data_IF_553958232673
#
_entry.id   IF_553958232673
#
_cell.length_a   1.000
_cell.length_b   1.000
_cell.length_c   1.000
_cell.angle_alpha   90.00
_cell.angle_beta   90.00
_cell.angle_gamma   90.00
#
_symmetry.space_group_name_H-M   'P 1'
#
loop_
_entity.id
_entity.type
_entity.pdbx_description
1 polymer ?
#
# COMPACT_ATOMS: atom_id res chain seq x y z
N UNK A 1 -34.03 5.84 18.55
CA UNK A 1 -34.35 6.83 17.55
C UNK A 1 -33.21 7.26 16.09
N UNK A 2 -32.97 8.40 16.99
CA UNK A 2 -31.66 9.46 16.11
C UNK A 2 -30.95 8.44 15.85
N UNK A 3 -29.89 7.83 16.69
CA UNK A 3 -28.94 7.31 16.14
C UNK A 3 -28.99 5.93 15.03
N UNK A 4 -30.17 5.59 15.09
CA UNK A 4 -30.73 4.39 14.22
C UNK A 4 -30.63 5.17 12.73
N UNK A 5 -31.42 6.51 13.08
CA UNK A 5 -31.45 7.67 11.47
C UNK A 5 -30.10 8.07 11.00
N UNK A 6 -29.49 7.97 11.59
CA UNK A 6 -27.81 8.47 11.32
C UNK A 6 -27.01 7.25 11.31
N UNK A 7 -26.77 6.27 11.31
CA UNK A 7 -26.59 5.18 11.14
C UNK A 7 -26.77 4.66 9.81
N UNK A 8 -28.05 4.92 9.63
CA UNK A 8 -28.82 4.30 8.21
C UNK A 8 -28.30 5.45 7.42
N UNK A 9 -27.97 6.96 7.47
CA UNK A 9 -27.11 7.46 5.90
C UNK A 9 -26.09 7.25 6.23
N UNK A 10 -25.37 6.87 7.10
CA UNK A 10 -23.93 6.66 7.34
C UNK A 10 -23.42 5.35 6.50
N UNK A 11 -24.60 4.52 6.82
CA UNK A 11 -24.02 3.65 5.88
C UNK A 11 -24.51 3.85 4.29
N UNK A 12 -25.51 4.02 3.97
CA UNK A 12 -25.97 4.55 2.66
C UNK A 12 -24.41 5.14 1.85
N UNK A 13 -24.49 6.18 2.62
CA UNK A 13 -22.92 7.27 2.16
C UNK A 13 -21.74 6.22 2.12
N UNK A 14 -21.07 5.27 3.26
CA UNK A 14 -19.80 4.99 3.59
C UNK A 14 -20.01 4.00 3.53
N UNK A 15 -21.10 3.04 3.46
CA UNK A 15 -20.78 1.20 2.96
C UNK A 15 -19.60 0.80 4.40
N UNK A 16 -20.18 0.94 5.42
CA UNK A 16 -19.30 0.66 6.73
C UNK A 16 -18.63 0.01 7.27
N UNK A 17 -17.58 -0.62 6.97
CA UNK A 17 -17.10 -1.48 7.31
C UNK A 17 -15.99 -1.90 8.44
N UNK A 18 -16.35 -2.65 9.80
CA UNK A 18 -15.37 -2.60 11.38
C UNK A 18 -14.55 -3.84 11.23
N UNK A 19 -13.45 -4.10 11.32
CA UNK A 19 -12.78 -5.38 11.57
C UNK A 19 -11.70 -5.15 13.03
N UNK A 20 -11.34 -6.14 13.49
CA UNK A 20 -10.81 -6.22 14.85
C UNK A 20 -11.72 -5.99 16.03
N UNK A 21 -12.71 -6.05 16.29
CA UNK A 21 -13.97 -6.10 17.31
C UNK A 21 -13.21 -6.76 18.37
N UNK A 22 -12.57 -8.01 18.70
CA UNK A 22 -12.31 -8.75 19.66
C UNK A 22 -11.09 -7.92 19.91
N UNK A 23 -10.14 -7.06 19.27
CA UNK A 23 -9.18 -6.38 20.10
C UNK A 23 -10.05 -5.14 20.91
N UNK A 24 -11.39 -5.00 20.52
CA UNK A 24 -11.77 -4.18 22.34
C UNK A 24 -12.39 -4.82 23.17
N UNK A 25 -12.88 -5.57 23.10
CA UNK A 25 -13.13 -6.83 24.17
C UNK A 25 -12.36 -7.14 24.76
N UNK A 26 -11.02 -7.27 24.30
CA UNK A 26 -9.58 -7.66 25.25
C UNK A 26 -8.80 -6.53 25.48
N UNK A 27 -9.33 -4.94 25.35
CA UNK A 27 -8.21 -3.97 25.94
C UNK A 27 -9.11 -3.75 27.52
N UNK A 28 -10.46 -4.28 27.31
CA UNK A 28 -10.41 -4.36 28.99
C UNK A 28 -11.21 -2.64 29.43
N UNK A 29 -10.43 -2.41 30.64
CA UNK A 29 -10.70 -0.94 31.64
C UNK A 29 -9.32 0.32 31.30
N UNK A 30 -9.71 1.39 31.36
CA UNK A 30 -8.58 2.21 31.32
C UNK A 30 -8.20 2.63 30.23
N UNK A 31 -8.86 2.79 28.95
CA UNK A 31 -8.56 2.68 27.59
C UNK A 31 -8.36 4.04 26.97
N UNK A 32 -7.21 4.16 26.47
CA UNK A 32 -7.56 5.39 25.30
C UNK A 32 -7.38 4.67 23.87
N UNK A 33 -8.59 5.22 23.60
CA UNK A 33 -9.28 5.12 21.99
C UNK A 33 -8.47 6.12 21.09
N UNK A 34 -7.46 5.45 20.37
CA UNK A 34 -6.94 6.44 19.67
C UNK A 34 -6.22 6.46 17.96
N UNK A 35 -7.82 7.09 17.57
CA UNK A 35 -7.57 7.02 15.88
C UNK A 35 -7.18 7.93 15.24
N UNK A 36 -6.70 7.27 13.71
CA UNK A 36 -6.12 8.69 13.02
C UNK A 36 -6.69 9.34 12.80
N UNK A 37 -6.92 10.84 12.34
CA UNK A 37 -7.99 12.02 12.20
C UNK A 37 -7.73 12.24 10.58
N UNK A 38 -8.37 11.79 9.96
CA UNK A 38 -8.34 11.63 8.42
C UNK A 38 -9.54 12.96 7.96
N UNK A 39 -10.36 12.87 8.46
CA UNK A 39 -11.69 14.10 7.65
C UNK A 39 -12.54 14.03 9.12
N UNK A 40 -12.73 15.33 8.87
CA UNK A 40 -13.61 16.10 9.92
C UNK A 40 -14.82 15.49 10.50
N UNK A 41 -15.45 14.09 9.32
CA UNK A 41 -16.37 13.50 9.67
C UNK A 41 -15.93 12.18 10.76
N UNK A 42 -15.19 11.85 10.89
CA UNK A 42 -14.29 10.85 11.54
C UNK A 42 -15.05 10.58 12.72
N UNK A 43 -14.75 11.56 13.72
CA UNK A 43 -15.47 11.46 15.07
C UNK A 43 -17.02 11.28 15.04
N UNK A 44 -17.92 12.04 14.24
CA UNK A 44 -19.40 10.98 13.57
C UNK A 44 -19.63 9.89 13.54
N UNK A 45 -18.39 9.27 12.79
CA UNK A 45 -18.44 7.96 12.06
C UNK A 45 -18.43 6.82 13.57
N UNK A 46 -16.96 7.45 13.97
CA UNK A 46 -16.66 6.58 14.64
C UNK A 46 -17.60 6.69 16.40
N UNK A 47 -18.30 7.59 17.08
CA UNK A 47 -20.01 7.63 17.90
C UNK A 47 -20.73 6.96 17.60
N UNK A 48 -21.23 7.03 16.00
CA UNK A 48 -22.20 5.72 15.62
C UNK A 48 -22.13 4.55 15.94
N UNK A 49 -20.59 4.27 15.47
CA UNK A 49 -20.29 2.99 15.29
C UNK A 49 -19.56 1.89 16.50
N UNK A 50 -19.09 2.84 17.44
CA UNK A 50 -18.45 2.24 18.71
C UNK A 50 -19.67 1.66 19.33
N UNK A 51 -19.61 0.84 20.16
CA UNK A 51 -20.70 -0.39 20.68
C UNK A 51 -21.25 0.41 21.81
N UNK A 52 -20.54 1.24 22.73
CA UNK A 52 -21.09 2.29 23.76
C UNK A 52 -20.58 3.17 23.61
N UNK A 53 -21.50 4.47 24.59
CA UNK A 53 -21.25 5.96 24.45
C UNK A 53 -19.76 6.07 25.50
N UNK A 54 -18.92 6.60 24.60
CA UNK A 54 -17.43 7.12 25.17
C UNK A 54 -17.47 8.41 24.55
N UNK A 55 -16.85 9.18 26.36
CA UNK A 55 -16.40 10.76 26.36
C UNK A 55 -15.66 10.69 25.18
N UNK A 56 -15.48 12.17 24.18
CA UNK A 56 -14.80 12.18 23.09
C UNK A 56 -13.84 13.51 23.24
N UNK A 57 -13.10 13.89 23.21
CA UNK A 57 -12.24 14.94 22.81
C UNK A 57 -12.15 15.36 21.37
N UNK A 58 -12.88 16.48 21.48
CA UNK A 58 -12.77 17.39 20.04
C UNK A 58 -11.94 18.71 20.07
N UNK A 59 -11.16 18.89 18.85
CA UNK A 59 -10.76 20.16 18.70
C UNK A 59 -11.85 21.34 18.80
N UNK A 60 -11.71 22.65 19.12
CA UNK A 60 -12.80 23.72 18.84
C UNK A 60 -13.10 23.82 17.41
N UNK A 61 -12.34 23.37 16.29
CA UNK A 61 -12.18 23.56 15.14
C UNK A 61 -13.50 22.81 14.46
N UNK A 62 -13.69 22.01 15.17
CA UNK A 62 -14.61 20.59 15.03
C UNK A 62 -16.23 21.65 15.15
N UNK A 63 -16.30 21.69 16.51
CA UNK A 63 -17.23 22.94 16.86
C UNK A 63 -17.97 24.34 15.91
N UNK A 64 -17.29 24.43 14.96
CA UNK A 64 -17.62 25.35 13.84
C UNK A 64 -18.11 24.84 12.98
N UNK A 65 -18.26 23.54 12.06
CA UNK A 65 -18.68 22.95 11.38
C UNK A 65 -19.99 22.66 11.98
N UNK A 66 -20.96 23.06 10.28
CA UNK A 66 -22.44 22.89 9.92
C UNK A 66 -22.83 21.64 10.70
N UNK A 67 -22.21 20.11 10.49
CA UNK A 67 -22.88 19.16 10.84
C UNK A 67 -22.31 18.66 12.17
N UNK A 68 -21.75 19.38 12.98
CA UNK A 68 -21.45 19.31 14.12
C UNK A 68 -22.69 19.03 15.45
N UNK A 69 -24.07 19.80 15.03
CA UNK A 69 -25.43 19.32 15.24
C UNK A 69 -25.58 18.14 15.40
N UNK A 70 -25.50 17.09 14.47
CA UNK A 70 -25.37 15.83 14.06
C UNK A 70 -25.01 14.99 15.28
N UNK A 71 -23.98 15.25 15.41
CA UNK A 71 -22.62 14.41 16.83
C UNK A 71 -22.98 15.06 18.23
N UNK A 72 -22.98 15.90 18.96
CA UNK A 72 -23.19 16.32 19.76
C UNK A 72 -24.16 15.37 20.91
N UNK A 73 -25.18 15.14 20.17
CA UNK A 73 -26.35 14.21 20.85
C UNK A 73 -26.11 12.92 21.00
N UNK A 74 -24.85 12.54 20.35
CA UNK A 74 -24.69 11.02 20.14
C UNK A 74 -23.51 10.42 20.70
N UNK A 75 -22.71 11.41 21.46
CA UNK A 75 -21.41 11.77 22.09
C UNK A 75 -21.15 12.43 23.16
N UNK A 76 -20.74 12.14 24.42
CA UNK A 76 -20.22 13.33 25.26
C UNK A 76 -19.18 13.07 24.80
N UNK A 77 -19.07 15.00 24.46
CA UNK A 77 -18.02 15.60 24.03
C UNK A 77 -17.30 16.81 24.65
N UNK A 78 -16.64 16.90 25.06
CA UNK A 78 -15.22 17.42 25.71
C UNK A 78 -14.17 18.26 24.91
N UNK A 79 -14.48 19.78 24.84
CA UNK A 79 -13.71 20.41 24.42
C UNK A 79 -11.73 20.22 24.62
N UNK A 80 -10.90 20.15 23.80
CA UNK A 80 -9.32 19.53 24.18
C UNK A 80 -9.07 20.80 23.63
N UNK A 81 -8.73 21.89 24.66
CA UNK A 81 -8.19 23.40 24.03
C UNK A 81 -6.95 23.49 25.04
N UNK A 82 -5.52 23.72 24.84
CA UNK A 82 -4.14 23.46 25.30
C UNK A 82 -4.13 24.48 26.57
N UNK A 83 -5.47 25.37 26.36
CA UNK A 83 -5.50 26.02 27.14
C UNK A 83 -6.69 25.68 28.39
N UNK A 84 -7.09 24.40 28.50
CA UNK A 84 -8.24 23.84 29.31
C UNK A 84 -7.54 23.14 30.44
N UNK A 85 -6.59 23.09 31.45
CA UNK A 85 -6.25 22.19 32.58
C UNK A 85 -7.64 21.25 33.26
N UNK A 86 -9.07 22.18 32.84
CA UNK A 86 -9.95 21.20 33.64
C UNK A 86 -10.29 19.73 32.81
N UNK A 87 -10.59 19.92 31.45
CA UNK A 87 -10.52 18.69 30.34
C UNK A 87 -9.93 17.89 30.35
N UNK A 88 -8.09 18.53 30.52
CA UNK A 88 -7.21 16.95 30.91
C UNK A 88 -7.24 16.52 31.99
N UNK A 89 -7.74 17.07 33.16
CA UNK A 89 -8.23 15.86 34.73
C UNK A 89 -9.45 15.75 34.57
N UNK A 90 -10.17 15.79 33.68
CA UNK A 90 -11.67 14.62 33.55
C UNK A 90 -10.76 13.67 32.96
N UNK A 91 -9.81 13.53 31.86
CA UNK A 91 -9.67 12.52 30.56
C UNK A 91 -8.47 11.81 31.68
N UNK A 92 -7.94 12.37 32.30
CA UNK A 92 -6.67 11.87 33.72
C UNK A 92 -7.84 10.75 34.51
N UNK A 93 -8.74 11.55 35.08
CA UNK A 93 -9.30 10.83 35.72
C UNK A 93 -10.01 9.36 35.63
N UNK A 94 -11.04 9.86 34.67
CA UNK A 94 -11.82 9.32 33.46
C UNK A 94 -11.11 7.63 33.46
N UNK A 95 -9.79 7.77 32.73
CA UNK A 95 -8.89 6.56 32.45
C UNK A 95 -8.37 6.04 34.33
N UNK A 96 -8.02 6.72 34.57
CA UNK A 96 -7.67 6.34 36.47
C UNK A 96 -8.58 5.26 36.73
N UNK A 97 -9.47 5.56 36.49
CA UNK A 97 -11.01 4.92 37.07
C UNK A 97 -11.76 3.72 36.15
N UNK A 98 -10.53 3.08 35.30
CA UNK A 98 -10.94 2.19 34.55
C UNK A 98 -12.29 2.67 33.30
N UNK A 99 -12.07 3.96 33.19
CA UNK A 99 -12.79 4.20 31.87
C UNK A 99 -12.48 4.23 30.41
N UNK A 100 -12.99 4.63 29.61
CA UNK A 100 -12.62 4.55 27.96
C UNK A 100 -12.82 6.08 27.28
N UNK A 101 -12.07 6.64 26.75
CA UNK A 101 -12.08 7.62 25.99
C UNK A 101 -11.35 7.72 24.85
N UNK A 102 -12.00 8.72 23.73
CA UNK A 102 -11.30 8.82 22.67
C UNK A 102 -10.67 10.35 21.99
N UNK A 103 -9.40 10.11 22.15
CA UNK A 103 -9.03 11.84 21.76
C UNK A 103 -8.17 10.76 20.89
N UNK A 104 -7.99 11.84 19.71
CA UNK A 104 -7.21 11.91 18.29
C UNK A 104 -5.91 12.44 18.63
N UNK A 105 -5.32 11.44 18.37
CA UNK A 105 -3.55 11.85 19.08
C UNK A 105 -3.41 13.05 18.29
N UNK A 106 -3.82 13.48 16.68
CA UNK A 106 -3.25 14.54 15.97
C UNK A 106 -3.96 15.65 16.17
N UNK A 107 -4.88 15.99 17.07
CA UNK A 107 -5.77 16.84 16.98
C UNK A 107 -6.62 17.67 15.54
N UNK A 108 -5.99 17.45 14.93
CA UNK A 108 -6.74 17.74 13.62
C UNK A 108 -6.56 16.99 12.17
N UNK A 109 -7.50 16.97 11.35
CA UNK A 109 -7.40 15.93 10.29
C UNK A 109 -6.33 16.26 9.35
N UNK A 110 -5.83 15.16 8.66
CA UNK A 110 -4.60 15.40 7.76
C UNK A 110 -4.93 16.24 6.64
N UNK A 111 -4.03 16.83 6.77
CA UNK A 111 -4.24 17.45 4.89
C UNK A 111 -3.13 16.37 3.60
N UNK A 112 -2.40 15.58 3.86
CA UNK A 112 -1.24 15.06 3.33
C UNK A 112 -1.94 13.83 3.23
N UNK A 113 -2.86 12.74 4.20
CA UNK A 113 -3.40 11.85 4.45
C UNK A 113 -2.17 10.59 4.59
N UNK A 114 -0.99 10.95 5.34
CA UNK A 114 -0.04 10.12 6.20
C UNK A 114 -1.03 10.55 7.44
N UNK A 115 -0.71 10.47 9.00
CA UNK A 115 -0.01 10.51 10.77
C UNK A 115 0.43 11.45 10.36
N UNK A 116 -0.11 12.38 11.15
CA UNK A 116 0.56 13.80 11.25
C UNK A 116 1.26 13.74 12.62
N UNK A 117 2.16 14.55 13.16
CA UNK A 117 2.76 14.84 14.39
C UNK A 117 1.49 14.68 15.52
N UNK A 118 1.98 13.87 16.47
CA UNK A 118 1.02 13.53 17.87
C UNK A 118 1.27 14.62 18.95
N UNK A 119 0.09 15.03 19.25
CA UNK A 119 0.27 15.82 20.67
C UNK A 119 0.75 15.22 21.56
N UNK A 120 1.65 15.66 22.04
CA UNK A 120 2.33 15.36 22.84
C UNK A 120 1.40 15.52 24.88
N UNK A 121 0.61 16.52 24.39
CA UNK A 121 -0.25 16.75 25.48
C UNK A 121 -1.13 15.04 25.84
N UNK A 122 -1.77 14.11 24.51
CA UNK A 122 -2.81 13.41 24.78
C UNK A 122 -1.26 11.47 24.96
N UNK A 123 -0.38 12.06 24.61
CA UNK A 123 0.86 11.39 25.04
C UNK A 123 0.94 11.09 26.51
N UNK A 124 1.17 11.94 27.19
CA UNK A 124 1.41 12.20 28.67
C UNK A 124 0.32 12.03 28.92
N UNK A 125 -1.24 12.26 28.78
CA UNK A 125 -2.53 11.37 29.35
C UNK A 125 -2.19 10.03 29.27
N UNK A 126 -1.61 9.38 28.76
CA UNK A 126 -1.86 7.84 28.53
C UNK A 126 -0.12 7.42 28.83
N UNK A 127 0.86 8.13 29.33
CA UNK A 127 1.35 8.30 30.36
C UNK A 127 1.33 7.92 31.86
N UNK A 128 0.73 8.96 32.06
CA UNK A 128 0.77 9.08 33.44
C UNK A 128 -0.73 8.16 34.24
N UNK A 129 -1.66 8.09 33.22
CA UNK A 129 -2.83 6.98 33.79
C UNK A 129 -2.37 5.54 33.35
N UNK A 130 -1.01 5.09 32.94
CA UNK A 130 -0.34 3.85 32.35
C UNK A 130 -1.79 3.42 31.38
N UNK A 131 -2.76 3.78 30.53
CA UNK A 131 -3.55 3.44 30.04
C UNK A 131 -3.37 2.44 29.32
N UNK A 132 -4.02 1.79 28.64
CA UNK A 132 -4.23 0.73 27.27
C UNK A 132 -3.92 1.74 26.45
N UNK A 133 -3.42 1.94 25.41
CA UNK A 133 -3.88 2.68 24.07
C UNK A 133 -4.31 1.39 23.12
N UNK A 134 -5.54 1.55 22.51
CA UNK A 134 -6.30 0.98 21.66
C UNK A 134 -6.18 1.94 19.99
N UNK A 135 -4.89 1.73 19.23
CA UNK A 135 -5.13 1.95 17.77
C UNK A 135 -6.53 1.60 17.36
N UNK A 136 -7.11 3.00 16.35
CA UNK A 136 -8.19 2.45 15.39
C UNK A 136 -7.45 3.34 14.25
N UNK A 137 -7.54 2.73 13.34
CA UNK A 137 -7.00 3.55 11.43
C UNK A 137 -8.49 3.48 11.10
N UNK A 138 -8.86 4.67 10.22
CA UNK A 138 -9.86 5.06 9.38
C UNK A 138 -9.32 5.24 8.21
N UNK A 139 -9.88 4.40 7.03
CA UNK A 139 -9.82 5.08 5.85
C UNK A 139 -10.90 5.02 4.84
N UNK A 140 -11.05 5.47 3.82
CA UNK A 140 -12.21 5.85 3.09
C UNK A 140 -12.50 7.23 3.32
N UNK A 141 -12.12 7.74 3.95
CA UNK A 141 -12.83 9.29 4.43
C UNK A 141 -12.19 10.23 3.64
N UNK A 142 -10.79 10.15 3.68
CA UNK A 142 -10.05 10.95 2.42
C UNK A 142 -10.70 11.28 1.26
N UNK A 143 -11.26 10.55 1.02
CA UNK A 143 -11.90 10.44 -0.66
C UNK A 143 -12.97 11.42 -0.13
N UNK A 144 -13.58 12.39 0.78
CA UNK A 144 -15.08 12.58 0.87
C UNK A 144 -14.78 13.81 1.27
N UNK A 145 -15.75 14.93 0.68
CA UNK A 145 -15.52 16.61 0.54
C UNK A 145 -15.20 17.11 2.00
N UNK A 146 -15.13 16.35 3.28
CA UNK A 146 -15.57 16.33 4.39
C UNK A 146 -13.35 16.84 4.50
N UNK A 147 -12.56 15.82 3.70
CA UNK A 147 -11.09 15.56 4.16
C UNK A 147 -10.43 16.99 3.74
N UNK A 148 -9.27 17.37 4.06
CA UNK A 148 -8.54 18.30 4.34
C UNK A 148 -7.43 18.24 3.19
N UNK A 149 -7.32 16.97 2.74
CA UNK A 149 -6.44 17.13 1.81
C UNK A 149 -6.19 17.55 0.34
N UNK A 150 -5.14 18.16 -0.07
CA UNK A 150 -4.79 19.37 -0.85
C UNK A 150 -5.11 18.79 -2.04
N UNK A 151 -4.64 17.51 -2.33
CA UNK A 151 -4.62 16.56 -3.42
C UNK A 151 -5.72 15.33 -4.01
N UNK A 152 -7.20 16.16 -3.54
CA UNK A 152 -8.02 14.94 -3.51
C UNK A 152 -8.13 14.19 -4.42
N UNK A 153 -8.65 13.08 -4.49
CA UNK A 153 -8.51 11.80 -5.47
C UNK A 153 -9.50 12.14 -6.75
N UNK A 154 -9.79 13.14 -6.41
CA UNK A 154 -11.79 12.89 -6.94
C UNK A 154 -12.61 13.11 -5.81
N UNK A 155 -13.77 13.52 -5.78
CA UNK A 155 -14.35 13.71 -4.99
C UNK A 155 -15.98 12.60 -4.96
N UNK A 156 -15.93 11.85 -3.55
CA UNK A 156 -16.74 10.25 -3.64
C UNK A 156 -17.62 11.21 -1.98
N UNK A 157 -18.77 11.12 -2.53
CA UNK A 157 -19.81 11.36 -1.30
C UNK A 157 -20.38 10.23 -1.37
N UNK A 158 -20.04 8.84 -2.24
CA UNK A 158 -19.98 7.24 -1.40
C UNK A 158 -18.87 6.56 -1.70
N UNK A 159 -18.56 6.50 -0.33
CA UNK A 159 -16.97 5.87 -0.49
C UNK A 159 -17.01 4.62 0.78
N UNK A 160 -16.20 3.13 0.33
CA UNK A 160 -16.45 2.54 1.30
C UNK A 160 -15.63 2.66 2.70
N UNK A 161 -15.75 3.04 3.39
CA UNK A 161 -15.11 3.78 4.96
C UNK A 161 -14.85 2.15 5.56
N UNK A 162 -13.74 2.05 6.25
CA UNK A 162 -13.31 0.79 7.06
C UNK A 162 -12.87 1.62 8.37
N UNK A 163 -13.10 0.57 9.26
CA UNK A 163 -12.78 1.12 10.56
C UNK A 163 -12.05 0.09 11.33
N UNK A 164 -10.57 -0.03 11.33
CA UNK A 164 -9.64 -1.13 11.73
C UNK A 164 -9.28 -0.92 13.06
N UNK A 165 -9.92 -1.81 14.27
CA UNK A 165 -9.09 -2.08 15.84
C UNK A 165 -8.11 -2.32 15.73
N UNK A 166 -7.35 -2.12 16.54
CA UNK A 166 -5.80 -2.81 16.35
C UNK A 166 -5.41 -3.85 17.87
N UNK A 167 -4.98 -4.44 18.06
CA UNK A 167 -4.55 -5.10 19.16
C UNK A 167 -4.14 -3.72 20.36
N UNK A 168 -4.73 -3.82 21.39
CA UNK A 168 -4.03 -2.52 22.32
C UNK A 168 -2.50 -2.79 22.78
N UNK A 169 -2.00 -1.65 22.93
CA UNK A 169 -0.66 -1.42 23.16
C UNK A 169 -0.48 -0.39 24.70
N UNK A 170 0.69 -0.27 24.89
CA UNK A 170 0.86 0.69 26.02
C UNK A 170 2.18 1.72 25.68
N UNK A 171 2.15 2.75 25.93
CA UNK A 171 3.56 3.62 26.36
C UNK A 171 4.16 3.22 27.16
N UNK A 172 5.42 2.55 27.01
CA UNK A 172 6.64 2.40 28.06
C UNK A 172 7.49 3.47 27.89
N UNK A 173 8.19 3.88 28.97
CA UNK A 173 8.92 5.36 29.04
C UNK A 173 10.37 4.77 30.37
N UNK A 174 10.86 5.00 30.20
CA UNK A 174 12.41 4.69 31.24
C UNK A 174 11.82 6.14 32.06
N UNK A 175 11.73 5.80 33.23
CA UNK A 175 11.73 6.75 34.44
C UNK A 175 12.58 6.99 35.18
N UNK A 176 13.65 7.08 34.17
CA UNK A 176 15.16 8.40 34.42
C UNK A 176 14.80 10.00 33.66
N UNK A 177 13.65 9.78 32.84
CA UNK A 177 12.99 11.03 31.86
C UNK A 177 12.08 11.44 32.82
N UNK A 178 12.40 12.78 32.73
CA UNK A 178 11.25 13.79 33.76
C UNK A 178 11.20 15.25 32.34
N UNK A 179 10.15 15.89 32.86
CA UNK A 179 9.93 17.12 32.21
C UNK A 179 9.53 17.01 30.95
N UNK A 180 10.02 18.20 29.66
CA UNK A 180 9.75 18.09 28.89
C UNK A 180 10.64 17.10 28.04
N UNK A 181 11.33 16.23 28.36
CA UNK A 181 12.51 15.05 27.72
C UNK A 181 11.31 13.95 27.89
N UNK A 182 10.82 13.30 29.15
CA UNK A 182 9.36 12.84 29.26
C UNK A 182 8.31 12.87 28.16
N UNK A 183 7.94 14.04 28.22
CA UNK A 183 6.62 14.21 26.84
C UNK A 183 7.12 14.58 25.56
N UNK A 184 8.22 14.85 25.61
CA UNK A 184 9.00 14.15 23.93
C UNK A 184 9.03 12.57 23.67
N UNK A 185 9.56 12.02 24.68
CA UNK A 185 9.66 9.97 24.81
C UNK A 185 7.81 9.56 24.38
N UNK A 186 7.17 10.38 25.34
CA UNK A 186 5.82 9.50 25.22
C UNK A 186 5.14 10.24 23.59
N UNK A 187 5.38 11.53 23.49
CA UNK A 187 4.80 11.72 21.89
C UNK A 187 5.55 10.84 20.90
N UNK A 188 7.10 10.78 21.04
CA UNK A 188 7.45 9.73 19.39
C UNK A 188 6.85 7.97 20.24
N UNK A 189 6.43 7.99 21.13
CA UNK A 189 5.92 6.49 21.36
C UNK A 189 4.53 6.24 20.96
N UNK A 190 3.91 7.11 21.29
CA UNK A 190 2.27 7.34 21.07
C UNK A 190 2.50 7.61 18.91
N UNK A 191 3.82 8.46 18.65
CA UNK A 191 3.85 8.30 17.17
C UNK A 191 4.07 7.15 16.78
N UNK A 192 4.88 6.48 17.29
CA UNK A 192 5.36 4.93 16.66
C UNK A 192 4.31 4.27 16.83
N UNK A 193 2.94 4.06 17.58
CA UNK A 193 1.97 2.99 18.09
C UNK A 193 1.17 3.77 16.48
N UNK A 194 1.10 4.88 16.22
CA UNK A 194 -0.10 5.28 15.35
C UNK A 194 0.17 5.36 13.98
N UNK A 195 2.01 4.71 13.78
CA UNK A 195 2.44 4.93 12.61
C UNK A 195 2.41 3.32 11.98
N UNK A 196 2.84 2.33 13.42
CA UNK A 196 2.62 1.14 13.13
C UNK A 196 0.95 0.41 13.08
N UNK A 197 -0.03 1.02 13.45
CA UNK A 197 -1.38 1.34 13.25
C UNK A 197 -1.87 0.99 11.61
N UNK A 198 -1.20 2.17 11.12
CA UNK A 198 -1.28 2.99 9.89
C UNK A 198 -0.78 1.76 9.02
N UNK A 199 0.60 1.13 9.19
CA UNK A 199 1.20 0.43 8.63
C UNK A 199 0.05 -1.01 8.62
N UNK A 200 0.22 -1.45 9.61
CA UNK A 200 -0.85 -2.90 9.84
C UNK A 200 -2.64 -2.57 8.78
N UNK A 201 -3.05 -1.42 8.60
CA UNK A 201 -4.20 -1.33 8.48
C UNK A 201 -4.01 -1.35 6.91
N UNK A 202 -2.60 -0.79 5.99
CA UNK A 202 -2.32 -0.58 5.01
C UNK A 202 -1.76 -1.33 3.88
N UNK A 203 -1.28 -2.75 4.39
CA UNK A 203 -0.82 -3.72 4.44
C UNK A 203 -1.79 -4.35 3.15
N UNK A 204 -1.60 -5.02 1.78
CA UNK A 204 -2.34 -5.63 1.06
C UNK A 204 -2.49 -7.25 1.47
N UNK A 205 -3.52 -8.06 1.34
CA UNK A 205 -3.90 -9.15 1.65
C UNK A 205 -3.94 -9.54 0.64
N UNK A 206 -3.40 -9.52 -0.76
CA UNK A 206 -4.13 -9.75 -1.62
C UNK A 206 -2.86 -10.11 -2.66
N UNK A 207 -2.79 -10.70 -3.82
CA UNK A 207 -1.57 -11.28 -4.69
C UNK A 207 -2.16 -9.65 -5.59
N UNK A 208 -0.50 -9.29 -6.23
CA UNK A 208 -0.14 -8.11 -7.10
C UNK A 208 -1.35 -7.88 -8.33
N UNK A 209 -1.95 -8.81 -8.89
CA UNK A 209 -2.85 -9.06 -9.87
C UNK A 209 -4.20 -8.36 -9.27
N UNK A 210 -4.40 -9.07 -8.22
CA UNK A 210 -6.04 -8.62 -7.19
C UNK A 210 -6.02 -7.13 -6.71
N UNK A 211 -4.51 -6.63 -6.25
CA UNK A 211 -4.60 -5.24 -5.81
C UNK A 211 -4.81 -4.41 -7.38
N UNK A 212 -3.82 -4.71 -8.71
CA UNK A 212 -4.12 -3.89 -9.63
C UNK A 212 -5.70 -3.92 -9.96
N UNK A 213 -6.43 -5.04 -9.83
CA UNK A 213 -7.88 -4.37 -10.00
C UNK A 213 -8.45 -3.74 -9.12
N UNK A 214 -8.43 -3.80 -7.79
CA UNK A 214 -8.74 -2.63 -6.67
C UNK A 214 -8.41 -1.47 -6.88
N UNK A 215 -7.28 -1.32 -7.10
CA UNK A 215 -6.79 -0.03 -7.40
C UNK A 215 -7.51 1.00 -8.87
N UNK A 216 -7.66 -0.19 -9.73
CA UNK A 216 -8.57 0.35 -11.02
C UNK A 216 -9.90 0.42 -10.45
N UNK A 217 -10.52 -0.34 -9.79
CA UNK A 217 -11.85 -0.25 -8.92
C UNK A 217 -11.82 1.64 -8.21
N UNK A 218 -10.60 1.80 -7.32
CA UNK A 218 -10.47 2.59 -6.88
C UNK A 218 -10.20 3.97 -7.61
N UNK A 219 -9.26 3.72 -8.66
CA UNK A 219 -8.99 5.06 -9.26
C UNK A 219 -9.43 5.43 -10.69
N UNK A 220 -10.40 4.61 -10.97
CA UNK A 220 -11.29 4.36 -12.40
C UNK A 220 -10.57 3.86 -13.35
N UNK A 221 -11.01 3.05 -14.38
CA UNK A 221 -10.19 2.23 -15.35
C UNK A 221 -9.60 2.65 -16.71
N UNK A 222 -10.02 4.43 -17.01
CA UNK A 222 -9.49 5.21 -17.87
C UNK A 222 -7.95 6.15 -16.82
N UNK A 223 -7.31 5.94 -15.77
CA UNK A 223 -6.71 7.14 -15.04
C UNK A 223 -5.24 6.10 -15.79
N UNK A 224 -4.19 7.35 -16.58
CA UNK A 224 -2.88 6.65 -16.82
C UNK A 224 -1.89 6.24 -15.44
N UNK A 225 -1.66 4.98 -15.78
CA UNK A 225 -0.65 4.44 -14.51
C UNK A 225 1.04 4.66 -15.50
N UNK A 226 1.09 4.05 -17.15
CA UNK A 226 2.29 3.77 -17.19
C UNK A 226 3.01 4.48 -18.29
N UNK A 227 4.08 4.36 -18.62
CA UNK A 227 4.40 5.00 -19.72
C UNK A 227 5.97 4.88 -20.16
N UNK A 228 6.24 4.21 -21.10
CA UNK A 228 7.63 3.65 -21.79
C UNK A 228 8.21 4.95 -22.16
N UNK A 229 9.45 5.57 -22.72
CA UNK A 229 10.06 6.45 -23.43
C UNK A 229 9.92 6.64 -24.61
N UNK A 230 8.96 7.87 -24.89
CA UNK A 230 8.70 7.97 -26.66
C UNK A 230 7.49 7.64 -26.70
N UNK A 231 6.74 6.96 -25.64
CA UNK A 231 5.19 6.04 -25.94
C UNK A 231 4.74 7.12 -25.08
N UNK A 232 3.25 6.62 -25.34
CA UNK A 232 1.81 7.35 -25.15
C UNK A 232 1.46 6.41 -23.68
N UNK A 233 1.03 7.25 -22.70
CA UNK A 233 0.74 6.75 -21.67
C UNK A 233 -0.23 5.85 -21.73
N UNK A 234 -0.43 4.39 -21.09
CA UNK A 234 -1.33 3.64 -20.91
C UNK A 234 -2.20 3.70 -19.21
N UNK A 235 -3.77 3.37 -19.45
CA UNK A 235 -4.64 3.30 -18.68
C UNK A 235 -4.49 1.98 -17.90
N UNK A 236 -4.85 2.12 -16.66
CA UNK A 236 -5.22 0.53 -16.28
C UNK A 236 -5.83 -0.32 -16.65
N UNK A 237 -7.48 -0.17 -17.26
CA UNK A 237 -7.63 -1.05 -18.21
C UNK A 237 -6.47 -1.70 -19.58
N UNK A 238 -5.83 -0.32 -20.14
CA UNK A 238 -4.99 -0.59 -21.21
C UNK A 238 -3.77 -1.89 -20.28
N UNK A 239 -3.54 -1.54 -19.55
CA UNK A 239 -2.09 -2.50 -18.57
C UNK A 239 -2.90 -3.75 -18.37
N UNK A 240 -3.97 -3.59 -18.13
CA UNK A 240 -4.80 -5.12 -17.39
C UNK A 240 -5.00 -5.96 -18.78
N UNK A 241 -5.51 -4.69 -20.13
CA UNK A 241 -6.13 -6.08 -20.98
C UNK A 241 -4.52 -6.22 -21.79
N UNK A 242 -3.41 -5.97 -21.46
CA UNK A 242 -2.16 -6.54 -22.11
C UNK A 242 -1.52 -7.64 -21.05
N UNK A 243 -1.86 -7.49 -20.09
CA UNK A 243 -1.59 -8.75 -19.13
C UNK A 243 -2.34 -9.49 -19.18
N UNK A 244 -3.72 -9.92 -19.56
CA UNK A 244 -4.53 -10.53 -19.62
C UNK A 244 -4.24 -11.32 -21.41
N UNK A 245 -3.54 -10.38 -22.09
CA UNK A 245 -3.28 -10.93 -23.24
C UNK A 245 -1.85 -11.86 -23.63
N UNK A 246 -0.96 -11.31 -22.47
CA UNK A 246 0.72 -11.91 -22.74
C UNK A 246 -0.16 -13.20 -21.32
N UNK A 247 -0.61 -13.25 -20.96
CA UNK A 247 -1.08 -14.38 -19.77
C UNK A 247 -1.55 -15.46 -21.22
N UNK A 248 -2.52 -15.46 -21.63
CA UNK A 248 -3.30 -16.41 -22.91
C UNK A 248 -2.48 -17.14 -23.76
N UNK A 249 -1.42 -16.02 -24.19
CA UNK A 249 0.09 -16.24 -24.74
C UNK A 249 1.07 -16.99 -24.50
N UNK A 250 1.18 -17.06 -22.92
CA UNK A 250 2.26 -17.88 -22.22
C UNK A 250 1.90 -18.98 -21.81
N UNK A 251 0.67 -18.79 -21.57
CA UNK A 251 0.14 -20.59 -21.37
C UNK A 251 0.67 -21.34 -22.47
N UNK A 252 0.54 -20.72 -24.21
CA UNK A 252 1.27 -21.76 -25.27
C UNK A 252 2.33 -21.88 -25.33
N UNK A 253 3.09 -21.06 -24.53
CA UNK A 253 4.39 -21.27 -24.46
C UNK A 253 5.42 -22.51 -24.03
N UNK A 254 5.00 -23.31 -23.27
CA UNK A 254 4.83 -24.35 -22.90
C UNK A 254 6.09 -24.40 -21.62
N UNK A 255 6.30 -23.41 -20.94
CA UNK A 255 7.11 -22.84 -19.65
C UNK A 255 7.07 -24.48 -18.75
N UNK A 256 8.21 -24.64 -18.68
CA UNK A 256 8.46 -26.05 -17.50
C UNK A 256 8.93 -25.00 -15.86
N UNK A 257 8.59 -26.19 -14.93
CA UNK A 257 8.87 -25.31 -13.57
C UNK A 257 8.34 -23.74 -13.22
N UNK A 258 7.92 -23.94 -12.06
CA UNK A 258 7.40 -22.56 -11.65
C UNK A 258 7.67 -21.42 -11.38
N UNK A 259 9.51 -21.55 -11.44
CA UNK A 259 9.99 -20.22 -11.44
C UNK A 259 10.79 -19.95 -12.47
N UNK A 260 10.38 -18.93 -13.42
CA UNK A 260 10.22 -18.46 -14.96
C UNK A 260 11.64 -17.38 -14.72
N UNK A 261 12.61 -17.38 -15.23
CA UNK A 261 13.74 -16.60 -15.58
C UNK A 261 12.85 -15.63 -16.12
N UNK A 262 13.20 -14.23 -15.81
CA UNK A 262 12.69 -13.37 -16.83
C UNK A 262 14.06 -12.15 -16.64
N UNK A 263 14.82 -11.96 -18.15
CA UNK A 263 15.78 -11.12 -18.59
C UNK A 263 15.06 -10.02 -19.66
N UNK A 264 14.63 -9.12 -18.56
CA UNK A 264 14.09 -7.97 -19.35
C UNK A 264 14.40 -6.52 -18.89
N UNK A 265 14.08 -5.51 -19.35
CA UNK A 265 14.66 -4.26 -18.77
C UNK A 265 13.25 -3.50 -17.86
N UNK A 266 13.83 -2.83 -17.52
CA UNK A 266 12.79 -1.46 -16.73
C UNK A 266 12.17 -0.99 -17.97
N UNK A 267 10.60 -1.58 -18.62
CA UNK A 267 9.97 -1.23 -19.20
C UNK A 267 8.61 -1.78 -19.20
N UNK A 268 7.24 -1.45 -20.02
CA UNK A 268 6.43 -1.99 -19.70
C UNK A 268 5.98 -3.00 -20.42
N UNK A 269 6.96 -4.06 -20.78
CA UNK A 269 7.09 -4.86 -21.47
C UNK A 269 7.41 -6.43 -20.46
N UNK A 270 8.44 -5.98 -19.45
CA UNK A 270 9.14 -6.44 -18.59
C UNK A 270 7.90 -6.44 -16.98
N UNK A 271 7.44 -5.38 -17.00
CA UNK A 271 6.21 -5.30 -16.12
C UNK A 271 5.30 -5.96 -16.65
N UNK A 272 4.75 -5.97 -17.99
CA UNK A 272 3.08 -7.26 -18.37
C UNK A 272 3.93 -8.24 -17.98
N UNK A 273 5.01 -8.76 -18.97
CA UNK A 273 5.34 -10.33 -18.34
C UNK A 273 5.70 -10.62 -16.66
N UNK A 274 6.07 -9.79 -16.04
CA UNK A 274 5.94 -10.56 -14.69
C UNK A 274 4.85 -10.63 -14.19
N UNK A 275 3.55 -9.43 -14.05
CA UNK A 275 2.07 -9.90 -14.04
C UNK A 275 1.42 -10.68 -14.34
N UNK A 276 2.15 -11.23 -15.49
CA UNK A 276 0.94 -12.42 -16.32
C UNK A 276 1.86 -13.68 -15.88
N UNK A 277 3.36 -13.73 -15.44
CA UNK A 277 3.37 -14.63 -14.79
C UNK A 277 2.97 -15.14 -13.77
N UNK A 278 2.90 -13.62 -12.58
CA UNK A 278 2.48 -13.80 -11.27
C UNK A 278 0.54 -14.37 -11.71
N UNK A 279 -0.06 -13.72 -12.85
CA UNK A 279 -1.41 -14.18 -12.71
C UNK A 279 -1.55 -15.57 -13.18
N UNK A 280 -0.59 -16.47 -13.79
CA UNK A 280 -0.63 -18.13 -14.16
C UNK A 280 -0.20 -18.59 -12.63
N UNK A 281 0.31 -18.08 -11.64
CA UNK A 281 0.73 -18.82 -10.23
C UNK A 281 2.19 -19.12 -10.90
N UNK A 282 2.68 -18.65 -11.71
CA UNK A 282 4.20 -18.56 -11.88
C UNK A 282 5.19 -17.45 -11.24
N UNK A 283 6.67 -17.76 -10.93
CA UNK A 283 7.16 -17.00 -9.73
C UNK A 283 8.57 -16.65 -10.88
N UNK A 284 8.06 -15.15 -10.73
CA UNK A 284 9.37 -14.67 -11.34
C UNK A 284 10.60 -14.60 -11.15
N UNK A 285 11.93 -14.92 -11.76
CA UNK A 285 13.18 -15.28 -10.80
C UNK A 285 13.59 -13.70 -12.11
N UNK A 286 13.71 -12.69 -11.16
CA UNK A 286 14.59 -11.46 -11.84
C UNK A 286 15.81 -11.60 -12.36
N UNK A 287 16.37 -11.77 -13.76
CA UNK A 287 17.88 -11.99 -13.72
C UNK A 287 18.34 -10.65 -14.14
N UNK A 288 19.87 -10.61 -13.54
CA UNK A 288 20.67 -9.39 -13.68
C UNK A 288 21.44 -9.75 -14.88
N UNK A 289 21.04 -8.68 -15.97
CA UNK A 289 21.39 -8.72 -17.24
C UNK A 289 22.91 -8.02 -17.00
N UNK A 290 23.03 -7.18 -15.75
CA UNK A 290 24.86 -6.89 -15.57
C UNK A 290 26.24 -7.72 -15.34
N UNK A 291 25.49 -9.22 -14.89
CA UNK A 291 26.17 -9.94 -14.75
C UNK A 291 27.11 -10.93 -15.97
N UNK A 292 28.13 -11.65 -15.70
CA UNK A 292 28.74 -12.64 -16.68
C UNK A 292 27.77 -13.76 -17.29
N UNK A 293 27.98 -14.37 -18.03
CA UNK A 293 26.91 -15.84 -18.32
C UNK A 293 26.93 -16.95 -17.39
N UNK A 294 28.40 -16.96 -16.66
CA UNK A 294 28.33 -17.76 -15.63
C UNK A 294 27.77 -17.69 -14.17
N UNK A 295 27.94 -16.39 -14.52
CA UNK A 295 26.90 -15.83 -12.93
C UNK A 295 25.67 -15.91 -12.99
N UNK A 296 25.32 -15.66 -14.23
CA UNK A 296 23.59 -15.76 -14.87
C UNK A 296 22.79 -17.22 -14.57
N UNK A 297 23.90 -18.25 -14.93
CA UNK A 297 23.61 -19.74 -15.12
C UNK A 297 23.61 -19.94 -13.60
N UNK A 298 24.30 -19.62 -12.87
CA UNK A 298 24.47 -19.98 -11.58
C UNK A 298 22.97 -19.59 -10.70
N UNK A 299 22.81 -18.44 -10.89
CA UNK A 299 21.38 -17.62 -10.63
C UNK A 299 20.08 -19.14 -10.92
N UNK A 300 20.12 -19.11 -12.37
CA UNK A 300 19.37 -19.57 -12.95
C UNK A 300 19.28 -21.61 -11.94
N UNK A 301 20.26 -21.92 -11.75
CA UNK A 301 20.52 -23.29 -11.23
C UNK A 301 19.90 -22.75 -9.44
N UNK A 302 20.13 -22.22 -9.28
CA UNK A 302 20.00 -21.84 -7.40
C UNK A 302 18.69 -21.47 -7.66
N UNK A 303 17.34 -20.46 -8.51
CA UNK A 303 16.48 -20.37 -8.38
C UNK A 303 15.39 -21.85 -9.07
N UNK A 304 16.48 -22.85 -9.55
CA UNK A 304 15.93 -24.10 -9.99
C UNK A 304 14.84 -23.75 -11.58
N UNK A 305 15.52 -22.64 -12.18
CA UNK A 305 14.64 -22.04 -13.30
C UNK A 305 15.22 -22.92 -14.70
N UNK A 306 14.24 -23.40 -15.12
CA UNK A 306 14.39 -23.85 -16.65
C UNK A 306 13.95 -23.37 -17.99
N UNK A 307 13.27 -22.52 -17.70
CA UNK A 307 12.68 -21.59 -18.64
C UNK A 307 13.22 -20.04 -18.56
N UNK A 308 13.62 -19.20 -19.57
CA UNK A 308 13.89 -17.92 -19.64
C UNK A 308 13.44 -16.89 -20.77
N UNK A 309 12.46 -15.82 -20.22
CA UNK A 309 11.63 -15.01 -21.31
C UNK A 309 12.47 -13.82 -21.40
N UNK A 310 12.48 -13.72 -22.60
CA UNK A 310 13.28 -12.27 -22.70
C UNK A 310 12.55 -11.62 -23.89
N UNK A 311 13.52 -10.87 -24.72
CA UNK A 311 12.96 -9.96 -26.04
C UNK A 311 14.87 -9.81 -26.71
N UNK A 312 14.30 -10.75 -28.51
CA UNK A 312 15.46 -10.30 -29.09
C UNK A 312 16.22 -8.84 -29.22
N UNK A 313 14.95 -7.89 -29.01
CA UNK A 313 15.37 -6.25 -29.37
C UNK A 313 16.02 -5.93 -28.28
N UNK A 314 15.39 -6.39 -27.02
CA UNK A 314 16.11 -6.21 -25.82
C UNK A 314 17.80 -6.48 -25.80
N UNK A 315 18.08 -7.85 -26.25
CA UNK A 315 19.23 -8.73 -26.01
C UNK A 315 19.98 -7.88 -27.26
N UNK A 316 19.33 -7.57 -28.35
CA UNK A 316 20.25 -7.07 -29.52
C UNK A 316 21.30 -5.35 -28.94
N UNK A 317 20.08 -4.39 -28.50
CA UNK A 317 20.54 -2.99 -27.90
C UNK A 317 21.38 -2.91 -26.68
N UNK A 318 21.34 -4.19 -25.93
CA UNK A 318 22.62 -4.47 -24.67
C UNK A 318 22.84 -5.27 -25.32
N UNK A 319 23.63 -5.67 -26.40
CA UNK A 319 24.96 -6.78 -26.75
C UNK A 319 24.39 -8.07 -25.52
N UNK A 320 24.01 -8.42 -25.24
CA UNK A 320 23.77 -9.89 -24.29
C UNK A 320 23.80 -11.14 -24.77
N UNK A 321 24.13 -11.75 -25.97
CA UNK A 321 23.95 -12.53 -27.07
C UNK A 321 24.67 -13.62 -25.97
N UNK A 322 25.95 -13.27 -25.22
CA UNK A 322 26.69 -13.66 -25.15
C UNK A 322 26.15 -14.44 -23.68
N UNK A 323 25.05 -13.84 -22.54
CA UNK A 323 23.92 -14.58 -21.75
C UNK A 323 23.01 -15.24 -22.31
N UNK A 324 22.90 -15.14 -23.45
CA UNK A 324 21.75 -15.85 -23.98
C UNK A 324 22.29 -17.58 -24.29
N UNK A 325 23.33 -17.58 -25.01
CA UNK A 325 24.52 -18.57 -25.56
C UNK A 325 24.88 -19.47 -24.37
N UNK A 326 25.28 -18.72 -22.95
CA UNK A 326 25.33 -19.50 -21.51
C UNK A 326 24.05 -20.26 -21.20
N UNK A 327 23.09 -19.62 -21.13
CA UNK A 327 21.33 -19.79 -20.95
C UNK A 327 21.64 -21.41 -22.02
N UNK A 328 21.15 -21.25 -22.95
CA UNK A 328 21.30 -22.46 -23.85
C UNK A 328 22.49 -23.37 -23.49
N UNK A 329 23.72 -23.05 -23.69
CA UNK A 329 24.44 -24.21 -23.41
C UNK A 329 24.39 -24.81 -22.10
N UNK A 330 24.12 -24.03 -21.08
CA UNK A 330 23.48 -24.90 -19.73
C UNK A 330 22.05 -25.57 -19.82
N UNK A 331 21.81 -25.63 -21.19
CA UNK A 331 20.19 -26.76 -21.74
C UNK A 331 18.67 -25.92 -21.09
N UNK A 332 18.89 -24.76 -20.81
CA UNK A 332 17.71 -24.15 -20.71
C UNK A 332 16.76 -23.55 -21.56
N UNK A 333 15.33 -23.79 -21.20
CA UNK A 333 14.95 -23.17 -22.45
C UNK A 333 14.58 -21.44 -22.85
N UNK A 334 15.07 -20.79 -23.98
CA UNK A 334 14.80 -19.43 -23.84
C UNK A 334 13.41 -19.28 -25.17
N UNK A 335 12.30 -18.28 -24.12
CA UNK A 335 11.25 -18.19 -25.29
C UNK A 335 11.32 -17.00 -25.17
N UNK A 336 11.38 -16.24 -26.74
CA UNK A 336 11.25 -15.15 -27.17
C UNK A 336 10.05 -14.91 -27.01
N UNK A 337 9.39 -13.00 -26.15
CA UNK A 337 8.56 -12.49 -26.60
C UNK A 337 8.03 -12.47 -27.98
N UNK A 338 8.88 -11.59 -29.26
CA UNK A 338 8.47 -11.77 -30.44
C UNK A 338 8.35 -13.02 -31.01
N UNK A 339 8.28 -14.18 -30.40
CA UNK A 339 7.85 -15.69 -31.34
C UNK A 339 6.31 -15.44 -31.06
N UNK A 340 6.00 -15.44 -30.05
CA UNK A 340 4.87 -15.46 -29.31
C UNK A 340 3.70 -13.94 -29.87
N UNK A 341 3.78 -12.83 -30.45
CA UNK A 341 3.68 -11.49 -30.94
C UNK A 341 2.70 -11.91 -31.92
N UNK A 342 3.22 -13.25 -32.87
CA UNK A 342 1.86 -13.63 -33.25
C UNK A 342 0.81 -13.99 -33.84
N UNK A 343 0.88 -14.52 -32.04
CA UNK A 343 -0.14 -15.47 -31.52
C UNK A 343 -1.39 -14.68 -31.11
N UNK A 344 -0.78 -13.00 -31.19
CA UNK A 344 -1.57 -11.93 -30.76
C UNK A 344 -2.70 -11.67 -31.92
N UNK A 345 -3.82 -11.96 -32.55
CA UNK A 345 -5.11 -11.78 -33.09
C UNK A 345 -5.74 -10.22 -32.78
N UNK A 346 -6.22 -10.05 -33.63
CA UNK A 346 -7.35 -8.33 -33.49
C UNK A 346 -8.29 -9.22 -32.63
N UNK A 347 -8.29 -10.90 -32.61
CA UNK A 347 -9.96 -11.31 -32.01
C UNK A 347 -9.47 -11.73 -30.89
N UNK A 348 -8.49 -11.74 -30.35
CA UNK A 348 -7.60 -12.16 -28.83
C UNK A 348 -7.25 -10.37 -27.89
N UNK A 349 -7.57 -9.67 -28.85
CA UNK A 349 -7.08 -7.87 -28.47
C UNK A 349 -9.22 -7.53 -28.18
N UNK A 350 -9.59 -8.24 -28.83
CA UNK A 350 -10.74 -7.54 -27.96
C UNK A 350 -11.47 -8.28 -27.55
N UNK A 351 -11.32 -9.83 -27.23
CA UNK A 351 -11.40 -10.43 -26.07
C UNK A 351 -10.85 -10.09 -24.78
N UNK A 352 -9.74 -9.91 -24.69
CA UNK A 352 -9.47 -9.18 -23.69
C UNK A 352 -9.44 -7.63 -23.47
N UNK A 353 -10.06 -6.99 -23.73
CA UNK A 353 -10.47 -5.62 -23.71
C UNK A 353 -12.14 -5.74 -22.84
N UNK A 354 -12.60 -7.01 -23.50
CA UNK A 354 -14.02 -7.11 -23.16
C UNK A 354 -13.78 -7.68 -21.29
N UNK A 355 -13.17 -8.50 -21.64
CA UNK A 355 -12.72 -9.45 -20.16
C UNK A 355 -12.40 -8.74 -19.11
N UNK A 356 -10.99 -7.52 -19.47
CA UNK A 356 -11.17 -6.27 -18.68
C UNK A 356 -12.17 -5.72 -18.00
N UNK A 357 -13.32 -5.14 -18.56
CA UNK A 357 -14.21 -4.83 -18.42
C UNK A 357 -15.32 -5.43 -17.15
N UNK A 358 -15.65 -6.71 -17.30
CA UNK A 358 -16.00 -7.66 -16.24
C UNK A 358 -15.59 -8.50 -15.50
N UNK A 359 -13.77 -8.58 -15.58
CA UNK A 359 -12.87 -8.75 -14.28
C UNK A 359 -12.85 -8.73 -13.21
N UNK A 360 -12.51 -8.90 -12.21
CA UNK A 360 -13.09 -8.79 -10.87
C UNK A 360 -11.66 -9.31 -9.59
N UNK A 361 -11.18 -8.45 -8.90
CA UNK A 361 -10.08 -8.79 -8.27
C UNK A 361 -10.61 -10.30 -7.05
N UNK A 362 -9.99 -11.57 -6.74
CA UNK A 362 -10.92 -12.50 -6.20
C UNK A 362 -10.68 -11.89 -4.16
N UNK A 363 -11.77 -12.37 -3.51
CA UNK A 363 -11.99 -12.51 -2.67
C UNK A 363 -10.49 -12.92 -1.34
N UNK A 364 -10.11 -11.91 -0.41
CA UNK A 364 -8.97 -12.42 0.66
C UNK A 364 -8.96 -14.25 0.57
N UNK A 365 -7.62 -14.79 0.33
CA UNK A 365 -7.58 -15.98 0.94
C UNK A 365 -6.36 -16.62 1.37
N UNK A 366 -6.80 -16.85 2.64
CA UNK A 366 -5.54 -17.18 3.84
C UNK A 366 -4.49 -17.72 3.21
N UNK A 367 -3.24 -17.03 3.98
CA UNK A 367 -1.93 -17.69 3.15
C UNK A 367 -1.47 -17.34 1.65
N UNK A 368 -2.07 -16.72 0.80
CA UNK A 368 -2.16 -16.64 -0.37
C UNK A 368 -0.93 -15.57 -0.59
N UNK A 369 -0.94 -14.65 0.28
CA UNK A 369 0.21 -13.81 0.04
C UNK A 369 1.35 -13.98 0.95
N UNK A 370 1.45 -15.02 1.88
CA UNK A 370 2.89 -15.46 1.97
C UNK A 370 3.87 -16.62 1.09
N UNK A 371 2.80 -16.83 0.36
CA UNK A 371 3.32 -17.64 -1.24
C UNK A 371 4.41 -16.39 -1.81
N UNK A 372 5.59 -17.22 -2.60
CA UNK A 372 6.75 -16.35 -3.40
C UNK A 372 5.75 -15.86 -4.55
N UNK A 373 6.35 -14.17 -4.30
CA UNK A 373 5.78 -13.07 -5.49
C UNK A 373 6.85 -12.95 -6.40
N UNK A 374 7.86 -13.45 -6.37
CA UNK A 374 9.24 -12.72 -7.32
C UNK A 374 10.54 -13.33 -6.52
N UNK A 375 11.52 -13.65 -7.01
CA UNK A 375 13.01 -13.86 -6.82
C UNK A 375 13.62 -13.22 -7.42
N UNK A 376 14.59 -12.10 -6.53
CA UNK A 376 15.67 -11.05 -6.56
C UNK A 376 17.01 -11.72 -6.55
N UNK A 377 18.21 -11.17 -7.00
CA UNK A 377 19.26 -11.83 -7.30
C UNK A 377 20.35 -11.01 -6.03
N UNK A 378 21.60 -11.29 -5.29
CA UNK A 378 22.28 -10.28 -5.02
C UNK A 378 23.62 -9.55 -5.98
N UNK A 379 24.21 -9.43 -5.71
CA UNK A 379 25.13 -8.62 -6.76
C UNK A 379 26.59 -9.90 -6.96
N UNK A 380 26.28 -10.22 -5.47
CA UNK A 380 27.57 -11.61 -5.91
C UNK A 380 28.71 -10.67 -5.60
N UNK A 381 29.33 -9.98 -4.58
CA UNK A 381 30.53 -9.62 -4.72
C UNK A 381 31.16 -10.56 -3.46
N UNK A 382 30.52 -11.34 -3.20
CA UNK A 382 30.63 -11.77 -1.87
C UNK A 382 31.35 -13.87 -2.50
N UNK A 383 30.68 -14.24 -3.58
CA UNK A 383 30.83 -15.18 -3.68
C UNK A 383 29.66 -15.18 -4.84
N UNK A 384 29.03 -16.67 -4.89
CA UNK A 384 27.67 -16.83 -6.37
C UNK A 384 26.64 -15.81 -5.72
N UNK A 385 25.74 -15.30 -6.48
CA UNK A 385 24.79 -14.68 -6.12
C UNK A 385 23.98 -15.54 -5.52
N UNK A 386 22.90 -14.70 -4.57
CA UNK A 386 21.82 -15.74 -3.55
C UNK A 386 20.61 -14.80 -3.97
N UNK A 387 19.73 -15.94 -4.24
CA UNK A 387 18.29 -15.75 -4.38
C UNK A 387 17.82 -15.51 -3.19
N UNK A 388 17.00 -14.90 -3.47
CA UNK A 388 16.48 -13.95 -2.00
C UNK A 388 14.35 -14.03 -2.86
N UNK A 389 14.33 -14.98 -1.93
CA UNK A 389 12.60 -15.28 -2.40
C UNK A 389 11.63 -14.12 -1.97
N UNK A 390 10.73 -13.26 -2.14
CA UNK A 390 10.01 -12.75 -1.62
C UNK A 390 8.85 -13.00 -1.55
N UNK A 391 7.70 -12.99 -0.91
CA UNK A 391 6.15 -13.39 -0.24
C UNK A 391 5.61 -12.24 -0.81
N UNK A 392 4.39 -11.66 -1.33
CA UNK A 392 3.69 -10.80 -1.60
C UNK A 392 3.27 -10.00 -0.24
N UNK A 393 3.72 -10.63 0.78
CA UNK A 393 3.84 -9.87 1.89
C UNK A 393 4.72 -9.19 2.60
N UNK A 394 6.10 -9.90 2.22
CA UNK A 394 7.17 -8.81 2.27
C UNK A 394 7.07 -7.52 1.36
N UNK A 395 6.87 -8.04 -0.11
CA UNK A 395 6.41 -6.31 -1.03
C UNK A 395 5.35 -5.57 -0.20
N UNK A 396 4.52 -5.74 -0.03
CA UNK A 396 3.19 -5.22 0.43
C UNK A 396 3.35 -4.16 1.73
N UNK A 397 4.43 -5.38 2.73
CA UNK A 397 4.83 -4.52 4.02
C UNK A 397 6.12 -3.64 3.50
N UNK A 398 6.49 -3.54 2.83
CA UNK A 398 7.49 -2.82 2.64
C UNK A 398 6.91 -1.22 1.71
N UNK A 399 6.26 -1.50 1.11
CA UNK A 399 5.21 -0.64 0.52
C UNK A 399 4.78 0.28 1.35
N UNK A 400 3.61 -0.54 2.25
CA UNK A 400 2.86 0.10 3.36
C UNK A 400 3.78 1.07 4.81
N UNK A 401 5.23 0.73 4.76
CA UNK A 401 6.29 1.13 5.64
C UNK A 401 6.66 2.47 4.88
N UNK A 402 6.71 2.54 3.43
CA UNK A 402 7.26 3.38 2.84
C UNK A 402 6.32 4.74 2.83
N UNK A 403 4.77 4.59 2.30
CA UNK A 403 3.97 5.43 2.98
C UNK A 403 3.78 5.81 4.25
N UNK A 404 4.05 5.11 5.38
CA UNK A 404 4.24 5.67 6.52
C UNK A 404 5.32 6.61 6.93
N UNK A 405 6.37 7.06 5.72
CA UNK A 405 7.94 8.01 5.54
C UNK A 405 7.71 9.09 5.08
N UNK A 406 7.09 8.61 3.69
CA UNK A 406 7.10 9.60 2.68
C UNK A 406 5.50 10.07 2.21
N UNK A 407 5.57 10.91 2.06
CA UNK A 407 4.69 11.72 1.65
C UNK A 407 4.15 11.44 -0.04
N UNK A 408 3.20 10.43 -0.10
CA UNK A 408 2.81 10.60 -1.75
C UNK A 408 1.76 11.13 -1.83
N UNK A 409 1.36 11.70 -3.22
CA UNK A 409 0.39 12.42 -3.86
C UNK A 409 -0.40 11.66 -4.92
N UNK A 410 -1.62 11.87 -5.50
CA UNK A 410 -1.94 11.04 -6.97
C UNK A 410 -1.60 11.69 -8.19
N UNK A 411 -0.87 13.43 -7.94
CA UNK A 411 -0.47 14.06 -8.63
C UNK A 411 1.31 13.85 -8.87
N UNK A 412 1.21 13.23 -7.84
CA UNK A 412 3.26 12.50 -8.18
C UNK A 412 3.36 12.22 -9.23
N UNK A 413 4.54 11.92 -10.25
CA UNK A 413 4.78 10.81 -11.19
C UNK A 413 6.25 10.75 -10.94
N UNK A 414 6.50 9.21 -10.62
CA UNK A 414 7.67 8.38 -10.59
C UNK A 414 8.51 8.33 -11.75
N UNK A 415 9.63 9.44 -12.06
CA UNK A 415 10.92 8.40 -13.17
C UNK A 415 11.71 7.16 -12.16
N UNK A 416 11.02 5.91 -13.15
CA UNK A 416 11.52 4.81 -12.58
C UNK A 416 12.60 4.49 -13.74
N UNK A 417 14.06 4.51 -13.51
CA UNK A 417 15.00 4.34 -14.39
C UNK A 417 15.91 3.18 -13.99
N UNK A 418 15.41 2.74 -12.47
CA UNK A 418 16.30 2.03 -11.79
C UNK A 418 16.02 0.12 -12.48
N UNK A 419 17.20 -0.40 -12.70
CA UNK A 419 16.11 -1.94 -12.92
C UNK A 419 15.70 -2.73 -11.85
N UNK A 420 14.39 -3.27 -12.60
CA UNK A 420 13.20 -4.30 -12.38
C UNK A 420 13.18 -5.24 -11.39
N UNK A 421 14.80 -5.85 -11.64
CA UNK A 421 15.71 -6.96 -11.46
C UNK A 421 15.97 -7.03 -9.64
N UNK A 422 16.06 -5.46 -9.38
CA UNK A 422 17.06 -4.86 -8.14
C UNK A 422 15.22 -4.67 -7.40
N UNK A 423 15.90 -4.87 -6.19
CA UNK A 423 14.56 -4.20 -5.02
C UNK A 423 13.83 -2.93 -5.38
N UNK A 424 14.63 -1.63 -5.63
CA UNK A 424 14.42 -0.52 -5.41
C UNK A 424 13.62 -0.19 -6.99
N UNK A 425 13.91 -0.96 -7.89
CA UNK A 425 13.20 -0.40 -9.13
C UNK A 425 11.74 -1.29 -9.30
N UNK A 426 12.01 -2.64 -8.68
CA UNK A 426 10.37 -2.92 -8.47
C UNK A 426 9.79 -2.83 -7.50
N UNK A 427 9.75 -1.99 -6.65
CA UNK A 427 8.98 -1.28 -5.39
C UNK A 427 8.74 -0.08 -6.38
N UNK A 428 9.65 0.97 -7.39
CA UNK A 428 8.98 1.98 -8.26
C UNK A 428 8.01 1.30 -9.54
N UNK A 429 7.87 0.26 -9.21
CA UNK A 429 6.86 -0.56 -10.34
C UNK A 429 5.30 -0.91 -9.43
N UNK A 430 5.29 -1.23 -8.27
CA UNK A 430 4.29 -2.14 -7.48
C UNK A 430 3.80 -1.23 -6.37
N UNK A 431 4.84 -0.34 -5.59
CA UNK A 431 3.63 0.38 -4.79
C UNK A 431 3.00 1.72 -5.68
N UNK A 432 3.34 2.39 -7.07
CA UNK A 432 2.69 3.44 -7.72
C UNK A 432 1.11 2.87 -8.19
N UNK A 433 1.66 1.52 -8.37
CA UNK A 433 0.36 0.58 -8.74
C UNK A 433 -1.13 0.93 -7.45
N UNK A 434 -0.80 0.71 -6.55
CA UNK A 434 -1.80 0.23 -5.12
C UNK A 434 -1.83 2.00 -4.51
N UNK A 435 -1.21 3.19 -5.46
CA UNK A 435 -1.45 4.36 -4.83
C UNK A 435 -1.76 4.83 -5.85
N UNK A 436 -2.24 4.42 -6.84
CA UNK A 436 -2.86 5.20 -8.43
C UNK A 436 -1.47 6.88 -8.84
N UNK A 437 -0.51 6.42 -8.77
CA UNK A 437 0.15 7.15 -8.64
C UNK A 437 0.96 7.10 -10.34
N UNK A 438 1.21 7.77 -11.28
CA UNK A 438 2.13 7.71 -12.88
C UNK A 438 3.25 7.21 -12.80
N UNK A 439 3.47 6.28 -13.49
CA UNK A 439 5.14 6.12 -13.50
C UNK A 439 5.66 6.11 -14.70
N UNK A 440 6.92 6.90 -14.65
CA UNK A 440 7.57 6.55 -16.44
C UNK A 440 8.71 5.84 -16.37
N UNK A 441 8.41 4.67 -17.28
CA UNK A 441 9.56 3.52 -17.26
C UNK A 441 10.80 3.94 -18.50
N UNK A 442 12.09 4.20 -17.60
CA UNK A 442 13.36 4.29 -18.31
C UNK A 442 14.35 3.31 -18.66
N UNK A 443 14.70 2.63 -19.67
CA UNK A 443 15.27 1.53 -19.56
C UNK A 443 16.55 0.80 -18.99
N UNK A 444 17.42 2.43 -18.88
CA UNK A 444 18.95 2.25 -18.97
C UNK A 444 19.03 3.33 -17.78
N UNK A 445 19.54 3.44 -16.90
CA UNK A 445 20.00 4.50 -15.69
C UNK A 445 21.39 5.02 -16.16
N UNK A 446 22.02 4.85 -17.26
CA UNK A 446 23.70 4.89 -17.29
C UNK A 446 23.26 5.90 -18.26
N UNK A 447 21.56 6.30 -19.02
CA UNK A 447 21.91 7.59 -20.12
C UNK A 447 21.67 8.99 -19.43
N UNK A 448 22.44 9.00 -18.26
CA UNK A 448 22.65 10.34 -17.30
C UNK A 448 21.79 11.73 -17.96
N UNK A 449 22.70 11.55 -19.32
CA UNK A 449 22.17 13.14 -20.12
C UNK A 449 20.68 12.83 -20.57
N UNK A 450 20.27 11.95 -21.18
CA UNK A 450 18.95 11.97 -21.44
C UNK A 450 17.59 12.01 -20.34
N UNK A 451 18.36 10.96 -19.23
CA UNK A 451 17.51 11.09 -17.67
C UNK A 451 17.20 12.77 -17.45
N UNK A 452 18.57 13.71 -17.40
CA UNK A 452 18.19 14.82 -17.21
C UNK A 452 16.98 15.45 -18.22
N UNK A 453 16.90 15.43 -18.81
CA UNK A 453 15.87 15.87 -20.15
C UNK A 453 14.45 15.65 -20.23
N UNK A 454 14.14 14.51 -19.03
CA UNK A 454 13.11 13.83 -18.91
C UNK A 454 12.43 14.73 -17.56
N UNK A 455 13.32 14.83 -16.43
CA UNK A 455 12.83 15.57 -15.38
C UNK A 455 12.68 17.46 -15.67
#
# INVERSE_FOLDING_TARGET
MWLMVVKFFLNLFFSIEIKGWENWEKAGEGVLIAPNYVSFIDPLILAVFLPEKVPFAIERRLTKKRFIGLFLPLAETHILDADAPLTLKYFLNLLKNGGRCVIFPELQPTTIGNPMKVSQGVAMIADHTKAKILPINIKGTELTPFSRIQHKPGLRFFSKVTITILPSTRIDISDDLSGPKRAAAAGRALEKIMDEASLAARVKDKPFFDVLLDARKQYGGKFRIFCDHGQRPITYNGFITRVLLIEDVLKNADMEGDNIGVLLPTSLGGVVTMYSLQKMGKIPAMLNFSLGGRSLVNCCRTACVKTVVTSRKFVELGKFEALITAVEEEGLRVVWLEDLAPSITKFKKISAALKTIFIRSNPVIEGETDKPAVILFTSGSEGAPKGVVLSYKNLHTNHAQMYTRVDFYRSDRILNTMPIFHSFGLCGVFMPVTLGIFVYFYPSPLHYKTISTIC
#
